data_IF_210852945447
#
_entry.id   IF_210852945447
#
_cell.length_a   1.000
_cell.length_b   1.000
_cell.length_c   1.000
_cell.angle_alpha   90.00
_cell.angle_beta   90.00
_cell.angle_gamma   90.00
#
_symmetry.space_group_name_H-M   'P 1'
#
loop_
_entity.id
_entity.type
_entity.pdbx_description
1 polymer ?
#
# COMPACT_ATOMS: atom_id res chain seq x y z
N UNK A 1 9.87 -25.35 26.95
CA UNK A 1 9.89 -24.73 25.77
C UNK A 1 10.99 -25.58 24.53
N UNK A 2 10.12 -26.02 23.44
CA UNK A 2 11.29 -26.82 23.17
C UNK A 2 12.43 -26.15 22.18
N UNK A 3 13.26 -26.34 22.20
CA UNK A 3 14.68 -25.26 21.76
C UNK A 3 14.96 -26.38 20.39
N UNK A 4 15.35 -25.20 19.32
CA UNK A 4 16.46 -25.72 18.38
C UNK A 4 17.36 -26.32 18.35
N UNK A 5 17.38 -27.62 17.87
CA UNK A 5 18.34 -28.66 18.03
C UNK A 5 19.62 -28.32 16.97
N UNK A 6 19.27 -27.53 16.23
CA UNK A 6 20.37 -27.03 15.25
C UNK A 6 19.84 -26.02 14.12
N UNK A 7 21.33 -25.14 14.12
CA UNK A 7 21.00 -23.44 13.69
C UNK A 7 20.47 -24.27 12.26
N UNK A 8 19.49 -22.73 11.59
CA UNK A 8 18.81 -23.00 10.46
C UNK A 8 19.84 -22.67 9.10
N UNK A 9 20.13 -23.42 7.79
CA UNK A 9 21.55 -22.50 6.88
C UNK A 9 20.89 -21.03 6.33
N UNK A 10 21.55 -20.52 6.26
CA UNK A 10 21.26 -19.41 5.41
C UNK A 10 19.94 -19.17 4.28
N UNK A 11 20.33 -20.32 3.46
CA UNK A 11 19.75 -21.15 2.09
C UNK A 11 18.12 -21.16 3.05
N UNK A 12 18.04 -21.97 3.77
CA UNK A 12 16.30 -22.29 4.31
C UNK A 12 15.74 -20.98 4.86
N UNK A 13 16.58 -20.52 5.40
CA UNK A 13 16.00 -19.07 6.17
C UNK A 13 15.41 -17.99 4.94
N UNK A 14 16.56 -17.68 3.66
CA UNK A 14 15.95 -17.07 2.60
C UNK A 14 14.61 -17.88 2.01
N UNK A 15 14.57 -18.97 2.02
CA UNK A 15 13.40 -19.53 0.90
C UNK A 15 12.17 -19.55 2.23
N UNK A 16 12.21 -19.24 3.37
CA UNK A 16 11.28 -19.28 4.31
C UNK A 16 10.60 -17.79 4.26
N UNK A 17 11.85 -16.73 3.74
CA UNK A 17 11.17 -15.66 3.54
C UNK A 17 11.08 -15.19 2.31
N UNK A 18 11.06 -16.41 1.06
CA UNK A 18 10.71 -15.24 -0.48
C UNK A 18 9.42 -15.16 -0.50
N UNK A 19 7.91 -15.66 0.34
CA UNK A 19 7.03 -15.03 0.20
C UNK A 19 6.45 -13.99 1.84
N UNK A 20 7.24 -13.54 2.51
CA UNK A 20 7.16 -12.09 3.45
C UNK A 20 7.77 -11.03 2.33
N UNK A 21 7.25 -10.74 1.31
CA UNK A 21 7.01 -9.64 0.37
C UNK A 21 6.43 -8.73 0.94
N UNK A 22 6.25 -7.49 0.14
CA UNK A 22 5.35 -6.54 0.06
C UNK A 22 4.62 -6.53 -1.21
N UNK A 23 3.37 -6.49 -1.01
CA UNK A 23 2.58 -5.71 -2.44
C UNK A 23 2.12 -4.68 -2.55
N UNK A 24 2.17 -4.13 -3.55
CA UNK A 24 2.20 -2.71 -4.32
C UNK A 24 0.74 -2.42 -4.74
N UNK A 25 -0.51 -1.69 -4.05
CA UNK A 25 -1.94 -1.14 -3.87
C UNK A 25 -1.68 -1.02 -5.86
N UNK A 26 -3.32 -1.06 -5.56
CA UNK A 26 -3.57 -0.19 -7.51
C UNK A 26 -3.70 1.24 -7.20
N UNK A 27 -2.85 2.00 -7.71
CA UNK A 27 -3.00 3.29 -7.77
C UNK A 27 -3.30 3.59 -9.32
N UNK A 28 -4.57 5.14 -9.10
CA UNK A 28 -4.91 5.26 -10.66
C UNK A 28 -4.50 6.70 -10.17
N UNK A 29 -5.06 7.10 -11.59
CA UNK A 29 -4.70 8.44 -11.94
C UNK A 29 -6.09 9.31 -11.38
N UNK A 30 -5.97 10.47 -10.92
CA UNK A 30 -6.75 11.63 -10.25
C UNK A 30 -6.97 11.96 -12.13
N UNK A 31 -8.72 12.17 -11.45
CA UNK A 31 -9.64 12.95 -12.33
C UNK A 31 -9.25 14.47 -12.72
N UNK A 32 -9.22 15.09 -11.08
CA UNK A 32 -9.00 16.49 -11.00
C UNK A 32 -7.97 16.57 -11.47
N UNK A 33 -7.65 18.02 -11.92
CA UNK A 33 -6.55 19.06 -12.54
C UNK A 33 -6.25 19.72 -11.32
N UNK A 34 -5.11 20.13 -11.04
CA UNK A 34 -4.41 20.86 -9.65
C UNK A 34 -4.32 20.37 -8.54
N UNK A 35 -4.20 18.72 -8.28
CA UNK A 35 -4.76 18.46 -7.10
C UNK A 35 -3.23 17.42 -7.57
N UNK A 36 -3.52 16.30 -6.04
CA UNK A 36 -2.44 15.24 -6.24
C UNK A 36 -2.81 13.71 -7.51
N UNK A 37 -1.53 14.23 -8.03
CA UNK A 37 -1.97 13.47 -9.31
C UNK A 37 -2.16 11.67 -9.50
N UNK A 38 -2.42 10.98 -8.32
CA UNK A 38 -2.48 9.90 -7.69
C UNK A 38 -3.32 9.52 -6.69
N UNK A 39 -4.27 8.14 -6.80
CA UNK A 39 -4.79 7.78 -6.21
C UNK A 39 -4.84 6.44 -5.79
N UNK A 40 -5.53 6.12 -4.31
CA UNK A 40 -5.47 4.60 -4.48
C UNK A 40 -6.97 4.35 -4.62
N UNK A 41 -6.99 3.10 -5.71
CA UNK A 41 -8.39 2.92 -6.09
C UNK A 41 -9.55 2.18 -5.13
N UNK A 42 -10.51 3.39 -5.18
CA UNK A 42 -11.80 3.61 -4.90
C UNK A 42 -12.15 4.54 -3.78
N UNK A 43 -10.55 5.07 -3.23
CA UNK A 43 -10.39 5.71 -1.93
C UNK A 43 -10.42 7.18 -2.66
N UNK A 44 -10.71 8.19 -1.57
CA UNK A 44 -10.61 9.77 -1.89
C UNK A 44 -9.11 10.26 -2.19
N UNK A 45 -8.88 11.53 -2.84
CA UNK A 45 -7.70 11.67 -2.51
C UNK A 45 -7.37 12.69 -0.92
N UNK A 46 -5.81 12.61 -0.43
CA UNK A 46 -5.46 13.28 0.31
C UNK A 46 -6.43 14.89 -0.06
N UNK A 47 -6.62 15.46 -1.03
CA UNK A 47 -7.13 16.84 -0.86
C UNK A 47 -8.82 16.94 -0.60
N UNK A 48 -9.51 15.58 -0.71
CA UNK A 48 -10.84 15.41 -0.36
C UNK A 48 -11.79 15.54 -1.84
N UNK A 49 -11.21 14.55 -2.84
CA UNK A 49 -11.62 14.71 -4.14
C UNK A 49 -12.34 13.00 -4.40
N UNK A 50 -13.49 12.62 -4.58
CA UNK A 50 -13.36 11.29 -4.96
C UNK A 50 -14.27 11.13 -6.40
N UNK A 51 -14.14 10.66 -7.26
CA UNK A 51 -14.87 10.78 -8.30
C UNK A 51 -14.83 11.99 -8.90
N UNK A 52 -13.78 12.83 -9.17
CA UNK A 52 -14.01 14.69 -9.70
C UNK A 52 -14.94 15.39 -8.48
N UNK A 53 -15.40 15.05 -8.12
CA UNK A 53 -16.33 15.60 -6.69
C UNK A 53 -15.49 16.15 -5.83
N UNK A 54 -15.92 17.19 -5.18
CA UNK A 54 -15.08 17.76 -3.66
C UNK A 54 -16.06 16.96 -2.81
N UNK A 55 -15.44 16.20 -1.29
CA UNK A 55 -16.23 16.12 -0.42
C UNK A 55 -16.68 16.92 0.25
N UNK A 56 -17.48 16.75 1.04
CA UNK A 56 -18.31 17.57 2.19
C UNK A 56 -17.09 17.57 3.56
N UNK A 57 -16.26 18.52 4.23
CA UNK A 57 -15.89 18.57 5.48
C UNK A 57 -14.43 18.59 5.36
N UNK A 58 -13.92 19.04 3.58
CA UNK A 58 -12.60 19.67 3.52
C UNK A 58 -12.62 20.80 2.83
N UNK A 59 -12.04 21.62 4.25
CA UNK A 59 -11.59 22.95 3.62
C UNK A 59 -10.85 23.17 2.57
N UNK A 60 -10.83 24.37 2.71
CA UNK A 60 -9.52 24.93 1.52
C UNK A 60 -8.23 25.30 2.29
#
# INVERSE_FOLDING_TARGET
MPNPKRRHSHQRTALRRTNYTAELPTIVTNRQVGGEPYRLNHNATPDGYYKGRRLPGFKD
#
